data_IF_601649225100
#
_entry.id   IF_601649225100
#
_cell.length_a   1.000
_cell.length_b   1.000
_cell.length_c   1.000
_cell.angle_alpha   90.00
_cell.angle_beta   90.00
_cell.angle_gamma   90.00
#
_symmetry.space_group_name_H-M   'P 1'
#
loop_
_entity.id
_entity.type
_entity.pdbx_description
1 polymer ?
#
# COMPACT_ATOMS: atom_id res chain seq x y z
N UNK A 1 -0.28 -10.99 13.36
CA UNK A 1 -0.17 -11.24 11.80
C UNK A 1 1.67 -10.74 11.81
N UNK A 2 2.61 -10.85 10.89
CA UNK A 2 3.59 -10.87 10.59
C UNK A 2 3.55 -9.87 9.69
N UNK A 3 3.42 -8.86 8.77
CA UNK A 3 3.63 -8.02 7.37
C UNK A 3 4.58 -7.35 7.20
N UNK A 4 4.76 -7.38 6.27
CA UNK A 4 6.19 -6.47 5.33
C UNK A 4 5.52 -4.97 5.47
N UNK A 5 4.23 -4.18 5.71
CA UNK A 5 3.75 -3.07 5.64
C UNK A 5 4.75 -2.49 6.95
N UNK A 6 4.96 -1.36 6.91
CA UNK A 6 5.67 -1.01 8.68
C UNK A 6 4.48 -0.18 9.29
N UNK A 7 4.55 -0.30 10.14
CA UNK A 7 3.50 0.42 11.26
C UNK A 7 3.99 2.10 11.31
N UNK A 8 3.32 2.75 10.94
CA UNK A 8 3.53 4.33 11.07
C UNK A 8 2.59 4.56 12.22
N UNK A 9 2.17 6.10 12.51
CA UNK A 9 1.81 6.46 13.42
C UNK A 9 0.86 7.60 13.32
N UNK A 10 -0.05 7.80 13.99
CA UNK A 10 -1.02 8.64 13.58
C UNK A 10 -0.95 10.22 13.92
N UNK A 11 -1.64 10.95 13.10
CA UNK A 11 -1.08 12.54 12.95
C UNK A 11 0.34 12.59 13.21
N UNK A 12 1.36 11.65 12.64
CA UNK A 12 2.52 12.12 12.69
C UNK A 12 3.56 12.05 11.64
N UNK A 13 4.19 13.03 10.63
CA UNK A 13 4.70 12.51 9.37
C UNK A 13 5.81 11.38 10.12
N UNK A 14 5.87 10.78 8.62
CA UNK A 14 6.63 9.48 8.53
C UNK A 14 7.32 9.93 7.34
N UNK A 15 9.04 9.53 7.38
CA UNK A 15 9.69 9.51 6.53
C UNK A 15 10.37 8.62 5.18
N UNK A 16 9.93 9.15 3.48
CA UNK A 16 8.66 8.13 2.74
C UNK A 16 9.93 7.21 2.56
N UNK A 17 11.54 7.10 2.91
CA UNK A 17 12.62 5.92 2.67
C UNK A 17 12.66 5.14 3.95
N UNK A 18 11.17 4.93 4.71
CA UNK A 18 11.73 4.26 6.05
C UNK A 18 10.55 3.81 5.59
N UNK A 19 9.27 3.53 4.67
CA UNK A 19 8.72 3.15 4.14
C UNK A 19 9.04 2.04 3.33
N UNK A 20 8.69 0.63 3.82
CA UNK A 20 8.73 -0.34 2.86
C UNK A 20 8.62 0.16 1.32
N UNK A 21 9.46 -0.12 0.20
CA UNK A 21 9.05 -0.08 -0.65
C UNK A 21 9.03 -1.53 -1.88
N UNK A 22 8.06 -2.37 -1.77
CA UNK A 22 8.18 -3.85 -2.10
C UNK A 22 7.55 -3.98 -3.51
N UNK A 23 7.98 -5.06 -4.12
CA UNK A 23 6.99 -5.28 -5.42
C UNK A 23 5.99 -5.31 -5.57
N UNK A 24 5.37 -5.08 -6.87
CA UNK A 24 3.99 -5.04 -7.01
C UNK A 24 2.86 -5.51 -6.39
N UNK A 25 3.27 -7.17 -6.57
CA UNK A 25 2.55 -8.65 -6.41
C UNK A 25 2.38 -8.79 -4.91
N UNK A 26 3.66 -8.25 -4.33
CA UNK A 26 3.85 -8.57 -2.35
C UNK A 26 3.15 -7.22 -1.82
N UNK A 27 3.34 -6.40 -2.76
CA UNK A 27 2.71 -5.31 -2.50
C UNK A 27 1.03 -5.22 -2.06
N UNK A 28 0.54 -5.74 -3.16
CA UNK A 28 -1.25 -5.95 -3.81
C UNK A 28 -1.56 -7.50 -3.26
N UNK A 29 -1.08 -8.07 -2.75
CA UNK A 29 -1.01 -9.65 -2.23
C UNK A 29 -1.77 -8.95 -0.49
N UNK A 30 -0.30 -8.76 -0.16
CA UNK A 30 -0.50 -8.19 1.29
C UNK A 30 -1.73 -6.89 1.63
N UNK A 31 -1.48 -6.22 0.71
CA UNK A 31 -3.09 -4.91 1.02
C UNK A 31 -4.45 -6.04 1.00
N UNK A 32 -4.31 -6.68 0.41
CA UNK A 32 -5.59 -7.45 0.04
C UNK A 32 -6.04 -8.56 1.06
N UNK A 33 -4.74 -9.41 1.69
CA UNK A 33 -4.91 -9.59 2.97
C UNK A 33 -5.04 -8.98 4.38
N UNK A 34 -4.84 -7.88 4.24
CA UNK A 34 -5.10 -6.97 5.16
C UNK A 34 -6.22 -6.74 5.17
N UNK A 35 -7.11 -5.74 4.11
CA UNK A 35 -8.39 -5.85 3.98
C UNK A 35 -9.29 -7.04 4.60
N UNK A 36 -9.20 -8.28 3.61
CA UNK A 36 -9.78 -9.46 3.81
C UNK A 36 -9.91 -9.69 5.42
N UNK A 37 -8.77 -9.65 6.27
CA UNK A 37 -8.78 -9.90 7.51
C UNK A 37 -9.34 -8.59 8.33
N UNK A 38 -10.32 -7.98 8.04
CA UNK A 38 -11.04 -6.49 8.64
C UNK A 38 -10.20 -5.26 8.45
N UNK A 39 -9.36 -5.19 7.63
CA UNK A 39 -8.37 -4.46 7.86
C UNK A 39 -8.96 -3.14 6.59
N UNK A 40 -8.90 -1.64 6.92
CA UNK A 40 -9.76 -0.45 6.17
C UNK A 40 -8.44 0.45 5.23
N UNK A 41 -8.83 0.59 3.85
CA UNK A 41 -7.71 1.41 3.29
C UNK A 41 -8.21 3.15 3.72
N UNK A 42 -7.01 3.19 4.51
CA UNK A 42 -7.28 4.29 4.98
C UNK A 42 -6.80 6.04 4.22
N UNK A 43 -5.97 5.45 2.92
CA UNK A 43 -5.76 6.18 1.64
C UNK A 43 -5.01 5.19 0.65
N UNK A 44 -5.17 5.10 -0.25
CA UNK A 44 -4.30 4.55 -1.42
C UNK A 44 -4.11 6.10 -2.92
N UNK A 45 -3.11 5.97 -2.93
CA UNK A 45 -2.63 7.19 -3.92
C UNK A 45 -1.46 6.89 -4.44
N UNK A 46 -1.17 7.13 -5.75
CA UNK A 46 0.08 7.26 -7.05
C UNK A 46 0.22 8.82 -6.72
N UNK A 47 1.79 8.77 -7.02
CA UNK A 47 2.66 9.85 -6.97
C UNK A 47 3.86 9.88 -8.08
N UNK A 48 4.43 10.53 -8.83
CA UNK A 48 5.58 10.59 -9.70
C UNK A 48 6.95 10.37 -8.69
N UNK A 49 7.68 9.71 -8.94
CA UNK A 49 8.92 9.57 -8.92
C UNK A 49 9.73 9.80 -9.52
N UNK A 50 10.61 11.09 -10.11
CA UNK A 50 10.63 10.53 -11.46
C UNK A 50 10.38 10.00 -12.83
N UNK A 51 10.69 9.46 -13.49
CA UNK A 51 10.20 8.69 -14.65
C UNK A 51 9.03 7.87 -14.31
N UNK A 52 8.85 7.26 -12.98
CA UNK A 52 8.40 6.10 -12.46
C UNK A 52 7.48 7.04 -11.80
N UNK A 53 6.19 6.20 -11.81
CA UNK A 53 4.33 6.17 -10.92
C UNK A 53 5.03 5.12 -9.95
N UNK A 54 4.29 5.56 -8.71
CA UNK A 54 4.98 5.13 -7.50
C UNK A 54 3.28 4.82 -6.82
N UNK A 55 2.81 3.84 -6.21
CA UNK A 55 1.26 3.52 -5.25
C UNK A 55 1.98 3.59 -4.33
N UNK A 56 1.41 4.27 -3.11
CA UNK A 56 1.02 3.61 -1.70
C UNK A 56 -0.13 3.54 -1.28
N UNK A 57 0.06 2.25 0.00
CA UNK A 57 -1.30 1.82 0.50
C UNK A 57 -0.95 2.77 2.08
N UNK A 58 -1.94 3.45 2.91
CA UNK A 58 -2.17 3.30 4.39
C UNK A 58 -3.38 2.59 4.68
N UNK A 59 -3.13 1.46 5.33
CA UNK A 59 -4.04 0.86 5.62
C UNK A 59 -4.10 0.80 7.10
N UNK A 60 -5.26 0.55 8.24
CA UNK A 60 -5.86 0.27 9.35
C UNK A 60 -6.30 -0.71 9.59
N UNK A 61 -5.19 -1.50 10.67
CA UNK A 61 -6.26 -2.93 11.22
C UNK A 61 -6.22 -2.58 12.74
N UNK A 62 -7.25 -2.64 13.44
CA UNK A 62 -7.71 -2.20 14.65
C UNK A 62 -7.74 -0.58 14.74
N UNK A 63 -6.42 -1.17 15.82
CA UNK A 63 -5.89 0.54 15.89
C UNK A 63 -4.54 1.00 15.19
N UNK A 64 -3.86 0.27 14.91
CA UNK A 64 -2.52 0.20 13.88
C UNK A 64 -2.24 0.98 12.35
N UNK A 65 -2.07 1.52 12.06
CA UNK A 65 -1.88 2.15 10.82
C UNK A 65 -0.40 1.33 10.30
N UNK A 66 -0.41 0.92 9.00
CA UNK A 66 0.59 0.28 8.64
C UNK A 66 0.73 1.22 6.56
N UNK A 67 1.77 0.99 6.43
CA UNK A 67 2.13 1.74 5.21
C UNK A 67 3.21 1.31 4.22
N UNK A 68 2.91 0.57 3.50
CA UNK A 68 3.93 0.77 2.39
C UNK A 68 3.87 1.20 0.73
N UNK A 69 4.47 1.27 0.05
CA UNK A 69 4.68 1.70 -1.32
C UNK A 69 5.38 0.54 -2.43
N UNK A 70 5.36 0.21 -3.46
CA UNK A 70 5.73 -0.17 -4.77
C UNK A 70 5.78 0.77 -6.10
N UNK A 71 6.59 0.61 -6.94
CA UNK A 71 6.36 0.92 -7.57
C UNK A 71 5.16 0.65 -9.03
N UNK A 72 4.72 1.24 -9.65
CA UNK A 72 3.36 0.84 -10.41
C UNK A 72 3.86 0.08 -11.22
N UNK A 73 2.87 -0.97 -12.13
CA UNK A 73 3.23 -1.69 -13.02
C UNK A 73 3.25 -0.89 -14.05
N UNK A 74 3.89 -1.24 -15.40
CA UNK A 74 3.79 -0.98 -16.62
C UNK A 74 2.05 -0.60 -17.14
N UNK A 75 1.56 -1.99 -16.90
CA UNK A 75 0.37 -2.18 -16.96
C UNK A 75 -0.55 -2.42 -15.60
N UNK A 76 -1.19 -1.54 -15.46
CA UNK A 76 -1.99 -1.90 -14.46
C UNK A 76 -3.72 -2.11 -14.47
N UNK A 77 -3.92 -3.81 -14.59
CA UNK A 77 -4.74 -4.03 -15.27
C UNK A 77 -6.19 -3.65 -14.36
N UNK A 78 -7.13 -2.90 -14.67
CA UNK A 78 -8.64 -2.06 -13.81
C UNK A 78 -9.05 -3.52 -13.72
N UNK A 79 -10.05 -3.89 -12.61
CA UNK A 79 -10.73 -4.88 -12.84
C UNK A 79 -11.69 -4.80 -13.44
N UNK A 80 -11.78 -4.45 -14.80
CA UNK A 80 -13.52 -5.24 -15.15
C UNK A 80 -13.73 -6.33 -15.45
N UNK A 81 -14.78 -7.18 -14.16
CA UNK A 81 -15.23 -7.96 -14.45
C UNK A 81 -15.81 -7.58 -15.74
N UNK A 82 -15.88 -8.64 -16.99
CA UNK A 82 -16.67 -9.13 -18.17
C UNK A 82 -18.19 -9.22 -17.36
N UNK A 83 -18.54 -8.08 -17.15
CA UNK A 83 -20.12 -8.26 -16.50
C UNK A 83 -21.03 -9.67 -17.84
#
# INVERSE_FOLDING_TARGET
MKTVFKQIENGKAAALNAIPHIAFDEFAQEAISIVRDGGKVVQYFAYKNGDSVNLMAVLRIDKVLLAAGCQAPKTYSAFFSSM
#
